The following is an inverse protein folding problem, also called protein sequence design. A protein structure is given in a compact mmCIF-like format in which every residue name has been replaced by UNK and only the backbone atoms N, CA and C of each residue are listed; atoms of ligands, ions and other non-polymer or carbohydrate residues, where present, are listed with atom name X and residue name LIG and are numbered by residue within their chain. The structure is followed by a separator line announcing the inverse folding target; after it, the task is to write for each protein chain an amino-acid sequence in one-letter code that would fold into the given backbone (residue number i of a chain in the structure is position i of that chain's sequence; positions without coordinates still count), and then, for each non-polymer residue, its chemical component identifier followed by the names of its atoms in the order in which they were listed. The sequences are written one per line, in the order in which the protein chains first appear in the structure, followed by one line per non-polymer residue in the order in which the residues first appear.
data_IF_113466804682
#
_entry.id   IF_113466804682
#
_cell.length_a   1.000
_cell.length_b   1.000
_cell.length_c   1.000
_cell.angle_alpha   90.00
_cell.angle_beta   90.00
_cell.angle_gamma   90.00
#
_symmetry.space_group_name_H-M   'P 1'
#
loop_
_entity.id
_entity.type
_entity.pdbx_description
1 polymer ?
#
# COMPACT_ATOMS: atom_id res chain seq x y z
N UNK A 1 -3.55 -8.85 -9.91
CA UNK A 1 -3.53 -7.95 -9.09
C UNK A 1 -4.60 -6.75 -9.41
N UNK A 2 -5.65 -6.57 -10.41
CA UNK A 2 -6.75 -5.56 -10.83
C UNK A 2 -7.89 -5.32 -9.49
N UNK A 3 -8.10 -6.69 -9.21
CA UNK A 3 -9.20 -6.58 -8.45
C UNK A 3 -8.88 -6.48 -7.19
N UNK A 4 -7.63 -6.44 -6.43
CA UNK A 4 -6.49 -5.58 -5.16
C UNK A 4 -6.19 -4.13 -5.56
N UNK A 5 -6.11 -4.07 -6.68
CA UNK A 5 -5.81 -2.84 -6.44
C UNK A 5 -7.07 -1.72 -6.48
N UNK A 6 -8.33 -2.56 -6.95
CA UNK A 6 -9.89 -2.16 -6.76
C UNK A 6 -10.45 -1.47 -5.23
N UNK A 7 -10.15 -2.93 -4.56
CA UNK A 7 -10.10 -2.88 -3.46
C UNK A 7 -9.96 -1.84 -2.45
N UNK A 8 -8.22 -1.11 -2.22
CA UNK A 8 -8.03 -0.44 -1.91
C UNK A 8 -7.95 1.51 -1.86
N UNK A 9 -8.93 1.37 -3.26
CA UNK A 9 -8.85 2.54 -3.67
C UNK A 9 -9.57 3.30 -2.48
N UNK A 10 -10.79 3.24 -1.69
CA UNK A 10 -11.73 3.89 -0.96
C UNK A 10 -10.47 4.82 0.28
N UNK A 11 -9.65 3.75 0.35
CA UNK A 11 -8.43 4.59 1.22
C UNK A 11 -7.66 5.38 0.81
N UNK A 12 -7.07 5.33 -0.62
CA UNK A 12 -6.75 6.04 -1.29
C UNK A 12 -7.54 7.36 -1.41
N UNK A 13 -9.33 7.51 -1.60
CA UNK A 13 -10.12 8.47 -1.72
C UNK A 13 -10.79 8.68 -0.03
N UNK A 14 -9.73 9.09 0.82
CA UNK A 14 -10.70 8.97 2.05
C UNK A 14 -11.60 8.73 2.58
N UNK A 15 -11.87 7.14 2.73
CA UNK A 15 -12.91 6.23 2.94
C UNK A 15 -13.46 5.74 2.01
N UNK A 16 -14.04 6.95 0.72
CA UNK A 16 -15.08 6.46 -0.30
C UNK A 16 -14.84 5.77 -1.30
N UNK A 17 -15.77 4.92 -1.93
CA UNK A 17 -15.69 4.27 -3.02
C UNK A 17 -15.53 5.17 -4.52
N UNK A 18 -14.74 5.54 -4.77
CA UNK A 18 -14.82 6.61 -5.97
C UNK A 18 -15.37 6.43 -7.12
N UNK A 19 -16.12 5.41 -7.42
CA UNK A 19 -16.50 4.57 -8.71
C UNK A 19 -18.11 4.64 -8.17
N UNK A 20 -18.30 4.66 -6.79
CA UNK A 20 -20.02 4.31 -6.71
C UNK A 20 -20.54 6.04 -5.68
N UNK A 21 -19.56 6.17 -5.09
CA UNK A 21 -19.71 7.39 -4.37
C UNK A 21 -20.12 6.89 -2.58
N UNK A 22 -20.18 5.39 -2.57
CA UNK A 22 -20.32 5.51 -1.15
C UNK A 22 -19.36 5.55 -0.02
N UNK A 23 -19.54 5.33 0.92
CA UNK A 23 -18.75 5.56 2.18
C UNK A 23 -18.55 4.68 2.80
N UNK A 24 -17.06 3.68 2.50
CA UNK A 24 -17.10 2.46 3.13
C UNK A 24 -16.73 2.30 4.50
N UNK A 25 -15.70 3.80 4.15
CA UNK A 25 -15.32 4.51 6.64
C UNK A 25 -15.17 5.43 6.07
N UNK A 26 -15.03 6.13 6.99
CA UNK A 26 -14.91 7.06 7.77
C UNK A 26 -13.46 8.08 6.78
N UNK A 27 -13.31 9.55 6.95
CA UNK A 27 -11.82 9.81 6.20
C UNK A 27 -11.02 9.43 7.17
N UNK A 28 -11.14 9.88 8.97
CA UNK A 28 -10.43 9.55 9.89
C UNK A 28 -9.82 8.43 10.27
N UNK A 29 -10.59 7.42 9.83
CA UNK A 29 -10.72 5.85 9.67
C UNK A 29 -9.60 5.03 9.08
N UNK A 30 -9.89 5.59 7.37
CA UNK A 30 -8.88 5.29 6.73
C UNK A 30 -7.47 5.77 6.71
N UNK A 31 -7.31 7.30 6.99
CA UNK A 31 -6.03 7.49 7.81
C UNK A 31 -5.50 6.73 9.07
N UNK A 32 -5.80 6.33 9.90
CA UNK A 32 -5.62 5.28 10.99
C UNK A 32 -5.23 3.83 10.43
N UNK A 33 -5.81 3.08 9.11
CA UNK A 33 -5.95 2.21 8.67
C UNK A 33 -4.23 2.57 7.82
N UNK A 34 -4.23 3.31 7.04
CA UNK A 34 -3.10 3.58 6.21
C UNK A 34 -2.28 3.38 7.37
N UNK A 35 -1.88 4.73 8.33
CA UNK A 35 -0.88 4.44 9.52
C UNK A 35 -0.62 2.72 10.08
N UNK A 36 -1.24 2.09 10.12
CA UNK A 36 -1.61 0.58 10.33
C UNK A 36 -0.81 0.13 9.55
N UNK A 37 -0.90 0.41 8.27
CA UNK A 37 -0.55 0.05 7.11
C UNK A 37 1.17 -0.06 7.03
N UNK A 38 1.38 1.22 7.27
CA UNK A 38 2.37 1.79 7.14
C UNK A 38 3.39 1.10 8.03
N UNK A 39 3.05 1.17 9.45
CA UNK A 39 3.69 0.62 10.40
C UNK A 39 4.19 -0.85 10.84
N UNK A 40 3.05 -1.94 10.62
CA UNK A 40 3.10 -3.00 10.69
C UNK A 40 2.25 -3.91 9.35
N UNK A 41 2.12 -3.26 7.98
CA UNK A 41 1.98 -4.20 6.95
C UNK A 41 2.61 -5.28 6.23
N UNK A 42 3.64 -5.12 6.86
CA UNK A 42 4.70 -5.86 6.55
C UNK A 42 5.83 -6.76 7.17
N UNK A 43 5.17 -8.05 8.11
CA UNK A 43 6.05 -8.18 8.85
C UNK A 43 6.88 -7.97 9.79
N UNK A 44 7.93 -8.20 9.93
CA UNK A 44 9.18 -7.79 10.50
C UNK A 44 9.65 -6.59 8.95
N UNK A 45 9.17 -6.82 8.23
CA UNK A 45 9.67 -5.92 7.16
C UNK A 45 9.29 -4.76 7.42
N UNK A 46 8.52 -4.21 8.16
CA UNK A 46 7.69 -2.57 8.24
C UNK A 46 8.27 -1.50 7.81
N UNK A 47 9.34 -1.67 9.33
CA UNK A 47 10.50 -0.68 8.83
C UNK A 47 11.31 -0.03 7.82
N UNK A 48 11.55 -1.23 7.35
CA UNK A 48 12.63 -1.25 5.77
C UNK A 48 11.58 -1.11 4.56
N UNK A 49 10.26 -1.52 4.52
CA UNK A 49 9.72 -0.96 3.75
C UNK A 49 8.75 0.47 3.67
N UNK A 50 8.73 1.03 5.15
CA UNK A 50 8.35 2.40 5.25
C UNK A 50 9.65 3.51 4.97
N UNK A 51 10.73 2.77 5.21
CA UNK A 51 11.76 3.74 4.77
C UNK A 51 12.05 3.76 3.43
N UNK A 52 12.05 2.44 2.60
CA UNK A 52 12.68 2.33 1.33
C UNK A 52 11.18 3.37 0.06
N UNK A 53 9.90 2.72 0.77
CA UNK A 53 8.68 2.85 -0.13
C UNK A 53 8.68 3.94 0.51
N UNK A 54 7.76 4.69 1.62
CA UNK A 54 7.29 5.69 1.88
C UNK A 54 6.10 6.16 2.05
N UNK A 55 5.00 4.56 1.54
CA UNK A 55 3.74 4.52 1.80
C UNK A 55 3.26 3.46 2.30
N UNK A 56 2.07 3.43 2.84
CA UNK A 56 1.39 2.73 3.41
C UNK A 56 1.35 1.26 2.55
N UNK A 57 1.11 0.21 2.99
CA UNK A 57 1.37 -1.31 2.13
C UNK A 57 0.70 -2.47 3.54
N UNK A 58 0.35 -3.30 2.61
CA UNK A 58 0.14 -4.51 2.98
C UNK A 58 0.39 -5.97 2.31
N UNK A 59 1.24 -6.62 2.81
CA UNK A 59 1.81 -7.87 1.77
C UNK A 59 0.81 -9.02 2.61
N UNK A 60 0.97 -10.04 2.06
CA UNK A 60 0.49 -11.35 1.79
C UNK A 60 1.17 -12.70 1.10
N UNK A 61 1.08 -13.40 2.13
CA UNK A 61 2.09 -15.02 1.59
C UNK A 61 1.69 -15.02 0.23
N UNK A 62 0.86 -14.98 -0.14
CA UNK A 62 0.36 -15.29 -1.65
C UNK A 62 1.39 -14.71 -2.76
N UNK A 63 1.87 -13.58 -2.07
CA UNK A 63 3.03 -12.79 -2.93
C UNK A 63 2.45 -11.29 -3.31
N UNK A 64 1.37 -11.22 -2.89
CA UNK A 64 0.97 -9.91 -3.40
C UNK A 64 1.19 -8.62 -2.44
N UNK A 65 1.11 -7.86 -2.55
CA UNK A 65 1.31 -6.40 -2.12
C UNK A 65 0.04 -4.76 -2.67
N UNK A 66 -0.32 -4.99 -1.27
CA UNK A 66 -1.44 -3.80 -1.78
C UNK A 66 -0.49 -2.54 -1.12
N UNK A 67 -0.57 -1.54 -1.94
CA UNK A 67 -0.12 0.26 -2.05
C UNK A 67 -0.88 0.99 -1.80
N UNK A 68 -0.76 2.15 -0.71
CA UNK A 68 -1.87 3.23 -1.32
C UNK A 68 -1.12 4.61 -1.12
N UNK A 69 -1.22 5.07 -2.30
CA UNK A 69 -0.73 6.53 -1.72
C UNK A 69 -2.05 7.46 -1.22
N UNK A 70 -2.38 8.04 -0.39
CA UNK A 70 -3.53 9.01 -0.09
C UNK A 70 -3.68 9.86 -0.92
N UNK A 71 -4.83 10.31 -1.42
CA UNK A 71 -4.77 11.11 -2.40
C UNK A 71 -5.15 10.76 -3.83
N UNK A 72 -3.87 10.07 -4.39
CA UNK A 72 -3.66 9.67 -5.50
C UNK A 72 -3.89 8.06 -6.05
N UNK A 73 -3.20 7.47 -5.56
CA UNK A 73 -3.40 5.97 -5.95
C UNK A 73 -3.85 4.78 -4.93
N UNK A 74 -4.08 3.87 -5.45
CA UNK A 74 -4.29 2.44 -5.06
C UNK A 74 -3.66 1.35 -5.88
N UNK A 75 -2.52 0.36 -5.11
CA UNK A 75 -1.58 0.27 -6.40
C UNK A 75 -1.48 -1.55 -5.81
N UNK A 76 -1.34 -2.29 -6.74
CA UNK A 76 -1.09 -3.62 -6.44
C UNK A 76 -0.33 -4.14 -7.38
N UNK A 77 0.82 -5.08 -6.27
CA UNK A 77 2.00 -5.47 -7.07
C UNK A 77 1.47 -7.02 -6.88
N UNK A 78 2.05 -8.50 -7.49
CA UNK A 78 2.23 -9.41 -7.52
C UNK A 78 3.82 -10.22 -7.61
N UNK A 79 4.01 -11.11 -6.97
CA UNK A 79 5.21 -12.01 -7.65
C UNK A 79 5.10 -13.05 -6.25
N UNK A 80 5.50 -14.10 -6.77
CA UNK A 80 4.87 -15.37 -5.30
C UNK A 80 6.52 -15.97 -4.62
N UNK A 81 7.46 -14.86 -5.23
CA UNK A 81 9.32 -14.97 -4.87
C UNK A 81 9.05 -13.83 -3.22
N UNK A 82 8.82 -14.90 -2.47
CA UNK A 82 9.21 -14.11 -1.06
C UNK A 82 10.41 -13.91 -0.43
N UNK A 83 10.82 -12.96 0.41
CA UNK A 83 12.07 -12.90 1.01
C UNK A 83 11.71 -13.55 2.37
N UNK A 84 12.97 -13.10 3.43
CA UNK A 84 12.83 -13.75 4.37
C UNK A 84 11.91 -13.05 5.46
N UNK A 85 11.45 -12.17 5.32
CA UNK A 85 10.34 -11.35 5.74
C UNK A 85 8.69 -12.28 5.40
N UNK A 86 8.46 -12.74 4.46
CA UNK A 86 7.18 -13.74 3.76
C UNK A 86 6.81 -12.36 2.76
N UNK A 87 7.46 -11.25 2.16
CA UNK A 87 6.99 -10.11 1.64
C UNK A 87 7.40 -10.46 0.07
N UNK A 88 6.62 -10.56 -0.67
CA UNK A 88 6.86 -10.50 -2.56
C UNK A 88 8.72 -9.51 -2.65
N UNK A 89 9.14 -10.41 -2.69
CA UNK A 89 10.56 -9.35 -2.92
C UNK A 89 10.26 -8.85 -4.36
N UNK A 90 9.99 -9.09 -5.31
CA UNK A 90 10.28 -8.26 -6.58
C UNK A 90 8.98 -7.14 -6.53
N UNK A 91 7.54 -7.67 -5.99
CA UNK A 91 7.09 -7.04 -5.48
C UNK A 91 7.51 -5.47 -4.60
N UNK A 92 8.17 -5.88 -3.70
CA UNK A 92 8.86 -4.42 -2.78
C UNK A 92 9.32 -4.14 -3.86
N UNK A 93 10.55 -4.38 -4.71
CA UNK A 93 11.47 -3.66 -4.86
C UNK A 93 10.79 -2.86 -6.25
N UNK A 94 9.92 -3.09 -6.97
CA UNK A 94 8.58 -2.62 -8.26
C UNK A 94 7.82 -1.71 -7.27
N UNK A 95 7.15 -1.32 -6.67
CA UNK A 95 7.33 -0.75 -5.76
C UNK A 95 7.77 0.68 -5.09
N UNK A 96 8.96 0.31 -4.73
CA UNK A 96 10.13 1.23 -4.41
C UNK A 96 10.65 2.01 -5.46
N UNK A 97 10.95 1.10 -6.43
CA UNK A 97 11.32 2.09 -7.81
C UNK A 97 10.24 3.20 -8.49
N UNK A 98 8.89 2.61 -8.33
CA UNK A 98 8.02 3.19 -8.84
C UNK A 98 7.49 4.81 -7.92
N UNK A 99 7.17 4.19 -6.55
CA UNK A 99 7.14 5.52 -5.68
C UNK A 99 8.55 6.67 -6.26
N UNK A 100 9.91 6.16 -6.11
CA UNK A 100 10.60 7.13 -6.64
C UNK A 100 10.72 7.58 -7.57
N UNK A 101 10.19 7.35 -8.72
CA UNK A 101 9.54 7.73 -9.99
C UNK A 101 8.75 8.65 -9.98
N UNK A 102 8.01 8.46 -9.30
CA UNK A 102 6.17 9.26 -9.11
C UNK A 102 6.77 10.29 -7.74
N UNK A 103 7.68 10.54 -7.07
CA UNK A 103 8.18 10.88 -6.15
C UNK A 103 7.01 11.06 -4.86
N UNK A 104 6.81 9.61 -4.83
CA UNK A 104 5.56 9.32 -3.47
C UNK A 104 6.29 9.26 -2.64
N UNK A 105 5.96 9.64 -1.63
CA UNK A 105 6.01 9.14 -0.15
C UNK A 105 5.30 10.13 1.13
N UNK A 106 4.93 9.48 2.06
CA UNK A 106 4.21 10.49 2.54
C UNK A 106 5.14 11.14 4.27
N UNK A 107 6.30 10.74 3.98
CA UNK A 107 7.30 11.57 4.21
C UNK A 107 7.93 13.04 3.64
N UNK A 108 7.57 12.79 1.85
CA UNK A 108 8.18 13.68 1.40
C UNK A 108 7.04 15.02 1.58
N UNK A 109 8.11 16.70 1.19
CA UNK A 109 7.42 17.55 1.69
C UNK A 109 6.42 17.96 0.29
#
# INVERSE_FOLDING_TARGET
CRQLALAGRFLANGGKNPATGHSVVSAERARRIGAMMLTCGHYDGSGDFAFRVGIPGKSGVGGGILAIVPGVASLAVWSPGLNANGNSRLGSIALERLAKMMNWSVFAP
#
